data_IF_329253296012
#
_entry.id   IF_329253296012
#
_cell.length_a   1.000
_cell.length_b   1.000
_cell.length_c   1.000
_cell.angle_alpha   90.00
_cell.angle_beta   90.00
_cell.angle_gamma   90.00
#
_symmetry.space_group_name_H-M   'P 1'
#
loop_
_entity.id
_entity.type
_entity.pdbx_description
1 polymer ?
#
# COMPACT_ATOMS: atom_id res chain seq x y z
N UNK A 1 -4.52 -17.07 -10.79
CA UNK A 1 -4.52 -17.30 -9.49
C UNK A 1 -5.84 -15.53 -9.46
N UNK A 2 -6.99 -16.29 -9.19
CA UNK A 2 -8.37 -15.36 -9.10
C UNK A 2 -8.26 -14.43 -7.83
N UNK A 3 -8.63 -13.14 -8.04
CA UNK A 3 -8.74 -12.20 -6.88
C UNK A 3 -10.03 -12.69 -6.59
N UNK A 4 -10.68 -12.90 -5.50
CA UNK A 4 -11.82 -13.13 -4.86
C UNK A 4 -12.51 -11.33 -4.31
N UNK A 5 -12.79 -10.75 -5.54
CA UNK A 5 -14.03 -9.83 -4.55
C UNK A 5 -15.57 -10.12 -3.50
N UNK A 6 -15.00 -9.49 -2.78
CA UNK A 6 -15.91 -9.40 -1.42
C UNK A 6 -17.27 -8.72 -1.89
N UNK A 7 -18.37 -9.46 -1.93
CA UNK A 7 -20.06 -8.77 -2.87
C UNK A 7 -20.17 -8.05 -1.21
N UNK A 8 -20.38 -6.88 -1.39
CA UNK A 8 -21.12 -6.21 -0.04
C UNK A 8 -22.60 -6.56 -0.14
N UNK A 9 -23.10 -7.63 0.66
CA UNK A 9 -24.34 -7.67 0.59
C UNK A 9 -24.83 -5.95 1.52
N UNK A 10 -25.83 -5.41 0.59
CA UNK A 10 -26.52 -4.54 1.85
C UNK A 10 -27.71 -5.38 2.86
N UNK A 11 -28.04 -4.06 3.48
CA UNK A 11 -28.87 -4.10 4.11
C UNK A 11 -30.49 -5.18 3.82
N UNK A 12 -30.68 -5.75 4.72
CA UNK A 12 -32.64 -6.86 4.33
C UNK A 12 -33.46 -5.63 4.40
N UNK A 13 -34.53 -5.71 3.58
CA UNK A 13 -35.87 -4.69 4.22
C UNK A 13 -36.30 -5.20 4.95
N UNK A 14 -37.01 -3.93 5.38
CA UNK A 14 -37.89 -3.93 6.68
C UNK A 14 -39.24 -4.44 6.25
N UNK A 15 -39.05 -6.04 5.70
CA UNK A 15 -40.66 -6.14 5.34
C UNK A 15 -41.78 -7.08 7.19
N UNK A 16 -42.41 -6.18 7.29
CA UNK A 16 -43.18 -6.67 8.79
C UNK A 16 -43.56 -5.76 9.77
N UNK A 17 -44.44 -4.47 9.64
CA UNK A 17 -45.13 -4.40 10.24
C UNK A 17 -46.54 -4.48 10.01
N UNK A 18 -47.11 -5.27 10.77
CA UNK A 18 -48.40 -5.73 10.40
C UNK A 18 -49.62 -4.13 11.38
N UNK A 19 -50.23 -4.08 10.92
CA UNK A 19 -51.67 -3.26 11.30
C UNK A 19 -52.43 -4.01 12.09
N UNK A 20 -52.67 -3.26 13.18
CA UNK A 20 -53.12 -3.40 14.94
C UNK A 20 -54.68 -3.67 14.88
N UNK A 21 -55.45 -4.96 15.04
CA UNK A 21 -57.00 -4.48 14.60
C UNK A 21 -57.63 -3.31 15.20
N UNK A 22 -58.65 -2.93 14.70
CA UNK A 22 -59.94 -2.17 14.89
C UNK A 22 -60.59 -2.35 16.14
N UNK A 23 -60.61 -1.60 16.98
CA UNK A 23 -61.53 -1.93 17.99
C UNK A 23 -62.96 -1.74 18.05
N UNK A 24 -63.89 -2.60 17.83
CA UNK A 24 -65.40 -2.34 17.29
C UNK A 24 -65.87 -0.92 18.80
N UNK A 25 -66.24 -0.01 17.93
CA UNK A 25 -67.11 1.39 18.66
C UNK A 25 -68.92 0.68 19.20
N UNK A 26 -68.52 0.08 20.45
CA UNK A 26 -70.34 -0.14 21.17
C UNK A 26 -70.63 1.31 20.77
N UNK A 27 -71.76 0.97 20.16
CA UNK A 27 -72.77 2.24 20.00
C UNK A 27 -73.78 1.44 21.06
N UNK A 28 -74.03 2.07 22.29
CA UNK A 28 -75.41 2.13 23.44
C UNK A 28 -76.20 3.65 23.15
N UNK A 29 -76.72 3.62 22.10
CA UNK A 29 -78.27 4.74 22.63
C UNK A 29 -78.72 4.23 23.94
N UNK A 30 -78.42 4.89 25.49
CA UNK A 30 -79.65 4.82 26.30
C UNK A 30 -80.09 5.43 26.97
N UNK A 31 -80.60 6.55 26.49
CA UNK A 31 -81.38 7.81 26.82
C UNK A 31 -82.84 8.20 26.95
N UNK A 32 -82.83 7.25 28.48
CA UNK A 32 -84.37 7.58 28.75
C UNK A 32 -84.20 7.33 30.25
N UNK A 33 -84.97 8.49 31.09
CA UNK A 33 -84.88 8.47 32.71
C UNK A 33 -83.59 8.98 33.46
N UNK A 34 -83.94 10.14 33.78
CA UNK A 34 -83.78 10.84 35.41
C UNK A 34 -83.95 12.32 34.96
N UNK A 35 -85.41 13.12 34.77
CA UNK A 35 -85.11 14.25 34.87
C UNK A 35 -85.72 14.63 36.52
N UNK A 36 -85.17 14.72 37.20
CA UNK A 36 -84.98 15.03 38.95
C UNK A 36 -83.74 14.93 39.60
N UNK A 37 -82.28 15.02 39.26
CA UNK A 37 -80.91 15.02 39.58
C UNK A 37 -80.10 16.03 38.87
N UNK A 38 -80.77 17.09 38.54
CA UNK A 38 -79.84 17.88 37.58
C UNK A 38 -79.13 18.72 38.06
N UNK A 39 -79.39 19.12 39.73
CA UNK A 39 -78.33 20.51 40.32
C UNK A 39 -77.43 19.76 40.86
N UNK A 40 -77.50 17.96 41.31
CA UNK A 40 -76.10 17.59 41.41
C UNK A 40 -75.17 17.05 40.68
N UNK A 41 -75.88 16.43 39.50
CA UNK A 41 -74.75 16.26 38.02
C UNK A 41 -73.54 17.42 37.97
N UNK A 42 -74.90 18.55 37.81
CA UNK A 42 -74.05 20.21 37.70
C UNK A 42 -73.01 20.50 38.32
N UNK A 43 -73.02 20.27 40.01
CA UNK A 43 -72.24 20.66 40.64
C UNK A 43 -71.02 19.21 40.67
N UNK A 44 -70.89 18.04 40.14
CA UNK A 44 -70.13 17.09 39.98
C UNK A 44 -69.54 17.13 38.85
N UNK A 45 -69.83 17.76 38.03
CA UNK A 45 -69.24 17.93 36.79
C UNK A 45 -68.22 19.22 36.77
N UNK A 46 -68.90 20.41 37.66
CA UNK A 46 -68.41 21.38 37.86
C UNK A 46 -66.76 21.07 38.54
N UNK A 47 -66.89 20.79 39.51
CA UNK A 47 -66.18 19.89 40.74
C UNK A 47 -64.93 19.06 39.73
N UNK A 48 -65.46 18.28 39.19
CA UNK A 48 -64.75 17.32 38.21
C UNK A 48 -63.77 17.97 36.87
N UNK A 49 -64.49 19.43 36.45
CA UNK A 49 -63.67 20.31 35.70
C UNK A 49 -62.52 20.75 36.30
N UNK A 50 -62.91 21.01 36.90
CA UNK A 50 -61.72 22.01 38.16
C UNK A 50 -60.85 21.26 38.75
N UNK A 51 -60.81 20.06 39.03
CA UNK A 51 -60.01 18.98 39.62
C UNK A 51 -59.25 18.42 37.98
N UNK A 52 -60.20 18.17 37.32
CA UNK A 52 -59.23 17.83 36.05
C UNK A 52 -58.16 18.93 35.30
N UNK A 53 -58.84 20.21 34.83
CA UNK A 53 -58.23 21.62 34.78
C UNK A 53 -56.54 22.06 35.76
N UNK A 54 -56.76 21.61 37.29
CA UNK A 54 -55.90 21.74 37.89
C UNK A 54 -54.81 20.86 37.85
N UNK A 55 -54.99 19.65 37.81
CA UNK A 55 -54.34 18.31 37.60
C UNK A 55 -53.38 18.80 36.36
N UNK A 56 -54.45 19.20 35.11
CA UNK A 56 -53.87 18.96 33.94
C UNK A 56 -52.90 20.14 33.69
N UNK A 57 -52.81 21.69 34.74
CA UNK A 57 -52.22 22.54 35.06
C UNK A 57 -50.58 22.13 35.69
N UNK A 58 -51.17 21.41 36.41
CA UNK A 58 -49.49 21.35 37.12
C UNK A 58 -48.53 20.45 36.69
N UNK A 59 -49.50 19.38 35.64
CA UNK A 59 -48.86 18.15 34.84
C UNK A 59 -47.79 18.68 33.51
N UNK A 60 -48.49 20.01 33.13
CA UNK A 60 -48.15 20.73 32.08
C UNK A 60 -46.62 21.35 32.70
N UNK A 61 -46.67 22.15 33.76
CA UNK A 61 -45.93 22.82 34.43
C UNK A 61 -44.72 21.97 34.94
N UNK A 62 -44.74 20.68 35.18
CA UNK A 62 -43.38 20.02 36.07
C UNK A 62 -42.98 18.69 35.20
N UNK A 63 -44.24 18.43 33.94
CA UNK A 63 -43.85 17.25 32.76
C UNK A 63 -42.82 17.99 31.80
N UNK A 64 -42.43 19.09 31.32
CA UNK A 64 -41.90 18.78 30.09
C UNK A 64 -40.20 19.12 30.78
N UNK A 65 -39.94 20.33 31.74
CA UNK A 65 -38.59 20.85 32.29
C UNK A 65 -37.62 19.47 32.83
N UNK A 66 -37.94 18.18 33.44
CA UNK A 66 -36.99 17.19 34.13
C UNK A 66 -37.21 16.14 32.65
N UNK A 67 -38.22 16.11 31.43
CA UNK A 67 -37.73 15.08 30.77
C UNK A 67 -36.63 15.48 29.30
N UNK A 68 -36.83 16.53 29.41
CA UNK A 68 -36.04 17.59 28.46
C UNK A 68 -34.27 17.25 28.94
N UNK A 69 -34.23 17.30 30.09
CA UNK A 69 -32.70 17.53 30.73
C UNK A 69 -32.03 15.34 30.34
N UNK A 70 -32.78 14.32 30.74
CA UNK A 70 -32.14 13.52 30.45
C UNK A 70 -32.11 13.23 28.99
N UNK A 71 -32.98 13.50 28.26
CA UNK A 71 -33.12 13.24 26.75
C UNK A 71 -31.60 13.95 26.27
N UNK A 72 -31.05 15.17 26.25
CA UNK A 72 -30.11 15.99 26.25
C UNK A 72 -29.15 15.40 26.57
N UNK A 73 -29.01 14.82 27.51
CA UNK A 73 -27.61 14.37 27.87
C UNK A 73 -27.34 13.08 27.15
N UNK A 74 -28.41 12.62 26.82
CA UNK A 74 -28.49 11.04 26.10
C UNK A 74 -27.85 11.21 24.42
N UNK A 75 -28.52 12.56 24.28
CA UNK A 75 -28.29 12.88 23.01
C UNK A 75 -26.69 13.03 22.66
N UNK A 76 -26.25 14.31 23.52
CA UNK A 76 -25.09 14.48 23.54
C UNK A 76 -23.69 13.36 24.12
N UNK A 77 -24.10 12.51 24.74
CA UNK A 77 -23.38 11.06 24.74
C UNK A 77 -23.77 9.94 23.24
N UNK A 78 -24.60 10.05 22.16
CA UNK A 78 -24.65 9.64 21.51
C UNK A 78 -24.11 10.22 20.16
N UNK A 79 -24.21 11.34 20.45
CA UNK A 79 -23.11 12.20 19.18
C UNK A 79 -21.70 12.34 19.96
N UNK A 80 -21.67 12.55 21.14
CA UNK A 80 -19.57 12.23 21.23
C UNK A 80 -18.68 10.87 20.99
N UNK A 81 -19.88 9.66 21.23
CA UNK A 81 -19.55 8.27 20.62
C UNK A 81 -19.82 8.35 19.26
N UNK A 82 -20.68 8.83 18.84
CA UNK A 82 -20.31 9.32 16.98
C UNK A 82 -19.83 9.68 16.14
N UNK A 83 -18.90 10.83 17.03
CA UNK A 83 -17.49 11.54 16.71
C UNK A 83 -16.44 10.64 16.85
N UNK A 84 -16.60 10.15 17.98
CA UNK A 84 -15.03 8.57 18.43
C UNK A 84 -14.86 8.13 17.28
N UNK A 85 -16.55 7.71 17.01
CA UNK A 85 -16.52 6.09 15.95
C UNK A 85 -15.70 6.51 14.79
N UNK A 86 -16.09 7.96 14.26
CA UNK A 86 -16.01 8.34 12.84
C UNK A 86 -14.79 8.85 13.24
N UNK A 87 -13.81 9.67 14.21
CA UNK A 87 -12.89 10.17 14.31
C UNK A 87 -11.50 8.51 14.24
N UNK A 88 -11.80 7.56 14.81
CA UNK A 88 -11.67 6.22 14.40
C UNK A 88 -11.42 5.96 13.06
N UNK A 89 -12.72 5.54 12.64
CA UNK A 89 -12.75 5.11 10.91
C UNK A 89 -11.98 6.39 10.45
N UNK A 90 -11.49 7.16 10.41
CA UNK A 90 -10.53 8.24 9.84
C UNK A 90 -9.00 7.70 9.78
N UNK A 91 -9.26 7.72 10.95
CA UNK A 91 -7.69 6.99 11.86
C UNK A 91 -7.46 5.49 11.08
N UNK A 92 -8.07 4.65 11.30
CA UNK A 92 -8.15 3.20 10.04
C UNK A 92 -7.72 3.67 8.89
N UNK A 93 -8.58 4.66 8.51
CA UNK A 93 -8.76 4.60 6.94
C UNK A 93 -7.23 5.08 6.41
N UNK A 94 -7.03 6.34 6.93
CA UNK A 94 -5.39 6.90 7.09
C UNK A 94 -4.51 5.91 7.10
N UNK A 95 -3.99 5.61 8.05
CA UNK A 95 -3.27 3.67 8.25
C UNK A 95 -3.48 2.88 7.10
N UNK A 96 -4.63 2.40 6.76
CA UNK A 96 -5.02 2.04 5.31
C UNK A 96 -4.48 2.33 4.16
N UNK A 97 -4.56 3.14 3.72
CA UNK A 97 -3.70 4.04 2.55
C UNK A 97 -2.48 4.22 2.96
N UNK A 98 -2.24 4.75 3.86
CA UNK A 98 -0.64 4.53 3.75
C UNK A 98 0.22 3.47 4.09
N UNK A 99 0.08 2.10 4.53
CA UNK A 99 0.16 0.45 4.12
C UNK A 99 0.15 0.28 2.64
N UNK A 100 -1.24 1.19 2.07
CA UNK A 100 -1.05 0.66 0.64
C UNK A 100 -0.06 1.59 -0.54
N UNK A 101 0.47 2.28 -0.08
CA UNK A 101 1.16 3.52 -0.74
C UNK A 101 2.49 2.45 -0.35
N UNK A 102 2.74 2.56 0.50
CA UNK A 102 4.29 1.80 1.20
C UNK A 102 4.52 0.67 0.85
N UNK A 103 3.38 -0.63 0.45
CA UNK A 103 3.15 -1.07 -0.30
C UNK A 103 3.42 -1.68 -1.97
N UNK A 104 2.83 -0.36 -2.33
CA UNK A 104 2.96 -0.15 -3.78
C UNK A 104 4.25 0.16 -4.36
N UNK A 105 4.78 1.57 -3.47
CA UNK A 105 6.32 1.94 -3.28
C UNK A 105 7.04 0.36 -3.71
N UNK A 106 7.30 -0.15 -2.58
CA UNK A 106 7.73 -1.89 -2.28
C UNK A 106 7.89 -2.23 -3.61
N UNK A 107 6.64 -2.55 -4.15
CA UNK A 107 6.93 -2.82 -5.19
C UNK A 107 7.07 -3.01 -6.39
N UNK A 108 7.25 -1.14 -6.98
CA UNK A 108 7.93 -0.55 -7.80
C UNK A 108 9.29 -1.00 -7.71
N UNK A 109 10.01 -0.38 -6.45
CA UNK A 109 10.94 -0.77 -6.09
C UNK A 109 11.61 -2.22 -6.52
N UNK A 110 11.10 -3.65 -6.09
CA UNK A 110 11.36 -4.16 -6.82
C UNK A 110 11.22 -4.65 -8.20
N UNK A 111 10.21 -4.43 -8.63
CA UNK A 111 10.47 -4.16 -10.05
C UNK A 111 11.48 -3.68 -10.03
N UNK A 112 11.81 -2.64 -9.97
CA UNK A 112 13.15 -1.98 -10.71
C UNK A 112 14.33 -2.42 -10.53
N UNK A 113 15.05 -3.43 -9.25
CA UNK A 113 15.40 -3.71 -9.01
C UNK A 113 15.59 -5.25 -9.74
N UNK A 114 14.83 -6.04 -10.58
CA UNK A 114 15.16 -7.22 -10.60
C UNK A 114 14.73 -6.79 -12.31
N UNK A 115 14.37 -5.65 -13.25
CA UNK A 115 14.04 -4.75 -14.12
C UNK A 115 16.54 -4.61 -14.61
N UNK A 116 16.48 -3.96 -13.49
CA UNK A 116 18.24 -3.35 -13.38
C UNK A 116 19.18 -4.84 -13.38
N UNK A 117 18.81 -6.24 -12.35
CA UNK A 117 19.70 -6.98 -12.76
C UNK A 117 19.20 -7.97 -14.17
N UNK A 118 17.98 -8.19 -14.62
CA UNK A 118 17.98 -8.55 -16.36
C UNK A 118 19.29 -7.54 -17.55
N UNK A 119 18.58 -6.38 -17.00
CA UNK A 119 19.63 -5.64 -18.43
C UNK A 119 21.31 -5.40 -17.47
N UNK A 120 21.90 -5.43 -16.84
CA UNK A 120 23.04 -6.08 -16.29
C UNK A 120 23.81 -6.93 -16.76
N UNK A 121 23.10 -8.13 -16.61
CA UNK A 121 23.30 -9.08 -17.31
C UNK A 121 23.23 -9.33 -18.74
N UNK A 122 22.89 -8.73 -18.87
CA UNK A 122 22.32 -8.45 -20.74
C UNK A 122 23.75 -7.48 -20.97
N UNK A 123 23.94 -6.71 -20.19
CA UNK A 123 24.96 -6.02 -20.80
C UNK A 123 26.39 -6.53 -20.55
N UNK A 124 26.54 -7.80 -19.19
CA UNK A 124 27.29 -8.40 -19.43
C UNK A 124 27.85 -9.32 -20.70
N UNK A 125 26.67 -10.11 -20.55
CA UNK A 125 26.72 -10.99 -21.93
C UNK A 125 27.33 -10.05 -23.08
N UNK A 126 26.48 -9.15 -23.33
CA UNK A 126 26.73 -8.55 -24.96
C UNK A 126 28.59 -8.23 -24.94
N UNK A 127 29.18 -7.68 -23.47
CA UNK A 127 30.77 -7.57 -23.39
C UNK A 127 31.51 -8.87 -23.39
N UNK A 128 30.96 -9.89 -22.61
CA UNK A 128 31.70 -10.86 -22.93
C UNK A 128 31.63 -11.86 -24.09
N UNK A 129 30.20 -11.74 -24.77
CA UNK A 129 30.50 -12.06 -26.48
C UNK A 129 31.76 -11.08 -27.23
N UNK A 130 31.30 -9.94 -27.12
CA UNK A 130 32.14 -9.08 -27.91
C UNK A 130 33.83 -9.53 -27.73
N UNK A 131 34.41 -9.80 -26.20
CA UNK A 131 35.38 -10.18 -25.85
C UNK A 131 35.83 -11.58 -26.51
N UNK A 132 35.01 -12.29 -26.87
CA UNK A 132 35.16 -13.80 -27.31
C UNK A 132 35.07 -13.64 -28.68
N UNK A 133 34.47 -12.76 -29.46
CA UNK A 133 34.25 -12.67 -30.70
C UNK A 133 35.79 -12.11 -31.38
N UNK A 134 36.60 -11.17 -30.42
CA UNK A 134 37.42 -10.65 -30.61
C UNK A 134 38.95 -11.66 -30.57
N UNK A 135 38.90 -12.55 -29.64
CA UNK A 135 39.88 -14.00 -29.28
C UNK A 135 39.39 -14.55 -30.09
N UNK A 136 38.74 -14.66 -30.50
CA UNK A 136 38.88 -15.63 -32.15
C UNK A 136 38.50 -15.28 -33.53
N UNK A 137 39.20 -13.45 -33.21
CA UNK A 137 39.73 -13.28 -34.32
C UNK A 137 38.72 -12.74 -35.22
N UNK A 138 37.39 -12.82 -34.76
CA UNK A 138 36.44 -12.09 -35.98
C UNK A 138 36.07 -10.75 -35.93
N UNK A 139 36.06 -10.26 -37.02
CA UNK A 139 35.69 -8.96 -36.77
C UNK A 139 34.20 -8.59 -36.26
N UNK A 140 34.66 -7.59 -35.13
CA UNK A 140 33.42 -6.89 -34.41
C UNK A 140 32.78 -5.71 -35.39
N UNK A 141 31.35 -5.61 -35.69
CA UNK A 141 30.54 -3.92 -36.19
C UNK A 141 30.53 -3.21 -35.24
N UNK A 142 31.49 -2.34 -35.21
CA UNK A 142 31.34 -0.99 -34.23
C UNK A 142 29.65 -0.63 -33.61
N UNK A 143 29.16 -0.35 -34.91
CA UNK A 143 27.87 0.70 -34.70
C UNK A 143 26.41 -0.54 -34.87
N UNK A 144 26.74 -1.93 -34.52
CA UNK A 144 26.03 -3.15 -34.09
C UNK A 144 26.26 -3.12 -32.51
N UNK A 145 27.84 -3.13 -32.17
CA UNK A 145 27.59 -3.13 -30.88
C UNK A 145 27.31 -1.86 -29.96
N UNK A 146 27.30 -0.61 -30.79
CA UNK A 146 27.03 0.65 -30.02
C UNK A 146 25.32 0.42 -29.96
N UNK A 147 24.84 0.13 -30.72
CA UNK A 147 23.19 -0.11 -31.53
C UNK A 147 22.56 -0.76 -29.77
N UNK A 148 23.60 -1.82 -29.45
CA UNK A 148 23.20 -2.88 -28.69
C UNK A 148 23.66 -2.57 -27.61
N UNK A 149 24.21 -1.63 -26.80
CA UNK A 149 25.29 -1.38 -25.46
C UNK A 149 24.57 -0.31 -25.23
N UNK A 150 23.54 0.89 -26.02
CA UNK A 150 22.85 1.54 -25.32
C UNK A 150 21.36 1.76 -24.51
N UNK A 151 20.62 1.23 -25.42
CA UNK A 151 19.75 0.42 -24.59
C UNK A 151 20.00 -0.26 -23.17
N UNK A 152 21.08 -0.90 -23.25
CA UNK A 152 20.93 -1.67 -21.82
C UNK A 152 21.51 -0.74 -21.17
N UNK A 153 22.83 -0.18 -21.41
CA UNK A 153 23.50 0.96 -20.38
C UNK A 153 22.27 1.93 -20.02
N UNK A 154 21.22 2.67 -20.96
CA UNK A 154 20.17 3.40 -20.68
C UNK A 154 19.78 2.61 -19.21
N UNK A 155 18.83 1.54 -19.99
CA UNK A 155 18.24 0.30 -18.94
C UNK A 155 18.65 0.22 -17.61
N UNK A 156 19.92 0.05 -17.43
CA UNK A 156 21.23 0.06 -15.93
C UNK A 156 20.62 1.01 -15.80
N UNK A 157 20.65 2.55 -16.30
CA UNK A 157 21.04 3.86 -15.52
C UNK A 157 19.74 4.01 -14.95
N UNK A 158 18.74 3.65 -15.50
CA UNK A 158 16.92 3.90 -15.19
C UNK A 158 16.77 3.09 -13.90
N UNK A 159 17.21 1.76 -14.05
CA UNK A 159 17.21 1.26 -12.93
C UNK A 159 17.66 1.70 -11.55
N UNK A 160 18.91 1.86 -11.70
CA UNK A 160 19.95 2.33 -10.45
C UNK A 160 19.12 3.73 -10.15
N UNK A 161 18.65 4.69 -10.63
CA UNK A 161 18.45 5.98 -10.29
C UNK A 161 16.61 5.36 -9.68
N UNK A 162 15.84 4.45 -9.98
CA UNK A 162 14.82 3.92 -9.51
C UNK A 162 14.93 3.58 -8.42
N UNK A 163 16.15 2.53 -7.55
CA UNK A 163 16.32 2.05 -6.85
C UNK A 163 16.71 2.53 -5.77
N UNK A 164 16.87 3.80 -6.05
CA UNK A 164 17.36 5.15 -4.79
C UNK A 164 19.11 5.44 -4.25
N UNK A 165 19.16 6.65 -4.67
CA UNK A 165 20.61 7.29 -4.81
C UNK A 165 21.13 6.59 -3.55
N UNK A 166 20.47 6.60 -1.96
CA UNK A 166 20.77 6.48 -1.00
C UNK A 166 21.52 5.40 -0.69
N UNK A 167 21.25 3.98 -1.11
CA UNK A 167 21.72 2.66 -0.52
C UNK A 167 23.38 2.61 -1.51
N UNK A 168 23.40 3.38 -2.85
CA UNK A 168 24.32 3.30 -3.88
C UNK A 168 25.29 4.36 -3.21
N UNK A 169 25.07 5.09 -2.98
CA UNK A 169 25.84 5.98 -2.05
C UNK A 169 26.69 5.69 -0.88
N UNK A 170 26.07 4.54 0.18
CA UNK A 170 26.17 4.13 1.33
C UNK A 170 27.32 2.97 1.02
N UNK A 171 26.90 2.10 0.03
CA UNK A 171 28.24 1.31 -0.49
C UNK A 171 29.56 1.98 -1.03
N UNK A 172 30.06 2.22 -0.12
CA UNK A 172 31.55 2.34 -0.31
C UNK A 172 32.00 1.46 -1.14
N UNK A 173 32.18 1.38 -2.45
CA UNK A 173 32.63 0.62 -3.94
C UNK A 173 34.11 0.46 -3.69
N UNK A 174 34.24 -0.11 -2.11
CA UNK A 174 35.52 -0.52 -2.10
C UNK A 174 36.34 -1.94 -2.52
N UNK A 175 36.37 -2.10 -3.76
CA UNK A 175 37.39 -2.89 -4.74
C UNK A 175 37.54 -2.48 -5.65
N UNK A 176 38.97 -2.63 -6.01
CA UNK A 176 39.61 -3.30 -5.36
C UNK A 176 41.02 -3.26 -5.02
N UNK A 177 41.45 -3.38 -3.89
CA UNK A 177 43.16 -3.04 -3.79
C UNK A 177 44.39 -3.60 -4.80
N UNK A 178 44.61 -2.99 -5.41
CA UNK A 178 45.96 -3.20 -6.91
C UNK A 178 46.52 -1.73 -6.86
N UNK A 179 46.97 -1.80 -5.60
CA UNK A 179 48.23 -0.57 -5.26
C UNK A 179 48.29 1.04 -6.06
N UNK A 180 47.77 1.08 -6.96
CA UNK A 180 48.01 2.08 -8.09
C UNK A 180 46.45 2.91 -8.05
N UNK A 181 46.51 4.44 -7.62
CA UNK A 181 45.49 5.34 -8.18
C UNK A 181 44.55 5.24 -7.00
N UNK A 182 44.98 6.23 -5.73
CA UNK A 182 43.67 6.58 -5.05
C UNK A 182 43.08 7.75 -4.79
N UNK A 183 42.33 7.72 -6.47
CA UNK A 183 41.50 8.97 -6.65
C UNK A 183 40.09 8.38 -7.27
N UNK A 184 39.91 7.19 -7.03
CA UNK A 184 38.46 6.57 -8.10
C UNK A 184 37.30 5.94 -6.79
N UNK A 185 37.55 6.03 -5.84
CA UNK A 185 36.75 5.96 -4.77
C UNK A 185 35.79 7.26 -4.60
N UNK A 186 34.74 6.51 -5.29
CA UNK A 186 33.33 7.97 -5.31
C UNK A 186 32.86 7.75 -6.86
N UNK A 187 33.61 7.12 -8.23
CA UNK A 187 32.82 7.32 -9.19
C UNK A 187 31.55 6.37 -9.63
N UNK A 188 30.32 7.24 -10.14
CA UNK A 188 29.06 6.23 -10.24
C UNK A 188 29.41 5.02 -11.06
N UNK A 189 28.78 4.06 -11.06
CA UNK A 189 29.09 2.70 -11.19
C UNK A 189 28.85 3.11 -12.80
N UNK A 190 27.65 3.78 -13.23
CA UNK A 190 27.20 4.06 -14.33
C UNK A 190 28.52 4.89 -15.79
N UNK A 191 29.00 5.32 -14.75
CA UNK A 191 30.48 6.33 -15.36
C UNK A 191 31.63 4.90 -15.18
N UNK A 192 31.58 4.33 -14.96
CA UNK A 192 32.73 2.58 -14.86
C UNK A 192 32.11 2.10 -15.92
N UNK A 193 30.63 1.36 -15.92
CA UNK A 193 30.18 0.78 -17.10
C UNK A 193 30.68 1.31 -18.40
N UNK A 194 30.58 2.85 -18.61
CA UNK A 194 30.28 3.49 -19.59
C UNK A 194 31.71 3.54 -20.38
N UNK A 195 32.97 3.48 -19.21
CA UNK A 195 34.24 3.56 -19.18
C UNK A 195 35.06 2.68 -20.13
N UNK A 196 34.48 1.48 -19.61
CA UNK A 196 34.15 0.07 -20.20
C UNK A 196 33.91 -0.37 -21.78
N UNK A 197 32.72 0.33 -21.70
CA UNK A 197 32.12 -0.15 -22.89
C UNK A 197 33.03 1.12 -24.02
N UNK A 198 33.42 2.73 -23.50
CA UNK A 198 34.13 3.14 -24.24
C UNK A 198 35.71 2.76 -24.86
N UNK A 199 36.60 1.36 -23.63
CA UNK A 199 37.70 1.11 -24.15
C UNK A 199 37.37 -0.03 -24.54
N UNK A 200 36.21 -0.90 -24.64
CA UNK A 200 35.67 -2.17 -25.90
C UNK A 200 36.12 -1.27 -27.19
N UNK A 201 35.47 -0.34 -27.47
CA UNK A 201 35.20 0.45 -28.26
C UNK A 201 36.51 0.98 -29.07
N UNK A 202 37.40 1.50 -28.49
CA UNK A 202 38.28 1.66 -28.77
C UNK A 202 39.41 0.99 -28.84
N UNK A 203 39.36 -0.65 -28.55
CA UNK A 203 39.86 -1.56 -28.78
C UNK A 203 39.38 -2.06 -30.52
N UNK A 204 38.07 -2.16 -30.46
CA UNK A 204 37.21 -2.06 -31.49
C UNK A 204 37.61 -1.54 -33.13
N UNK A 205 37.88 -0.53 -32.38
CA UNK A 205 38.79 0.69 -33.73
C UNK A 205 40.17 0.48 -34.12
N UNK A 206 41.21 0.40 -32.72
CA UNK A 206 42.36 -0.14 -33.04
C UNK A 206 42.49 -1.30 -32.60
N UNK A 207 42.74 -2.28 -32.95
CA UNK A 207 43.04 -3.39 -32.45
C UNK A 207 44.36 -3.55 -31.83
N UNK A 208 44.76 -3.29 -30.93
CA UNK A 208 46.08 -3.31 -30.69
C UNK A 208 46.44 -5.08 -30.12
N UNK A 209 47.98 -5.28 -30.44
CA UNK A 209 48.44 -6.61 -30.89
C UNK A 209 48.90 -7.45 -29.69
N UNK A 210 47.96 -6.67 -28.20
CA UNK A 210 48.10 -7.23 -26.76
C UNK A 210 47.14 -7.88 -26.28
N UNK A 211 46.78 -9.59 -26.32
CA UNK A 211 45.72 -9.99 -25.27
C UNK A 211 45.46 -9.52 -24.18
N UNK A 212 46.79 -9.11 -23.63
CA UNK A 212 46.48 -8.61 -21.94
C UNK A 212 45.64 -7.82 -21.56
N UNK A 213 45.24 -6.92 -22.97
CA UNK A 213 44.25 -5.83 -22.50
C UNK A 213 42.96 -6.37 -22.16
N UNK A 214 42.66 -7.38 -23.07
CA UNK A 214 41.19 -8.32 -23.10
C UNK A 214 41.22 -8.75 -21.66
N UNK A 215 42.05 -9.69 -20.88
CA UNK A 215 42.14 -10.03 -19.55
C UNK A 215 41.70 -8.86 -18.70
N UNK A 216 42.40 -7.95 -18.55
CA UNK A 216 42.44 -6.61 -17.97
C UNK A 216 40.62 -6.22 -18.35
N UNK A 217 40.19 -5.63 -19.39
CA UNK A 217 38.71 -5.33 -19.25
C UNK A 217 37.69 -6.76 -19.03
N UNK A 218 38.06 -7.75 -18.82
CA UNK A 218 37.21 -9.27 -18.65
C UNK A 218 36.93 -9.32 -17.19
N UNK A 219 38.09 -8.82 -16.79
CA UNK A 219 38.25 -8.59 -14.63
C UNK A 219 37.91 -7.59 -14.26
N UNK A 220 37.81 -6.63 -15.38
CA UNK A 220 36.80 -5.18 -14.88
C UNK A 220 35.53 -5.48 -14.77
N UNK A 221 34.89 -6.16 -16.07
CA UNK A 221 33.47 -6.46 -16.15
C UNK A 221 32.68 -7.29 -15.19
N UNK A 222 33.37 -8.43 -14.83
CA UNK A 222 33.45 -9.34 -14.24
C UNK A 222 32.93 -8.04 -12.60
N UNK A 223 34.29 -7.91 -12.20
CA UNK A 223 34.04 -7.00 -10.57
C UNK A 223 32.74 -5.92 -10.53
N UNK A 224 32.59 -5.13 -12.06
CA UNK A 224 31.40 -4.63 -11.67
C UNK A 224 30.25 -5.25 -11.79
N UNK A 225 29.68 -6.35 -12.57
CA UNK A 225 28.82 -6.58 -12.25
C UNK A 225 28.61 -7.66 -10.69
N UNK A 226 29.44 -8.09 -10.76
CA UNK A 226 29.34 -8.32 -9.13
C UNK A 226 29.23 -7.70 -7.84
N UNK A 227 30.01 -6.29 -7.89
CA UNK A 227 29.60 -5.12 -7.17
C UNK A 227 27.99 -4.42 -7.27
N UNK A 228 27.63 -4.61 -8.30
CA UNK A 228 26.11 -4.10 -8.66
C UNK A 228 25.48 -5.20 -8.19
N UNK A 229 25.55 -6.60 -8.46
CA UNK A 229 24.96 -7.65 -8.08
C UNK A 229 24.76 -7.57 -6.30
N UNK A 230 26.14 -7.84 -5.90
CA UNK A 230 25.68 -7.22 -4.63
C UNK A 230 25.24 -6.10 -3.80
N UNK A 231 25.32 -4.99 -4.72
CA UNK A 231 24.25 -3.57 -4.23
C UNK A 231 22.98 -3.79 -4.38
N UNK A 232 22.32 -4.76 -5.21
CA UNK A 232 20.85 -5.09 -5.53
C UNK A 232 20.95 -5.97 -4.46
N UNK A 233 21.59 -7.06 -3.92
CA UNK A 233 20.83 -7.89 -3.06
C UNK A 233 20.58 -6.65 -1.69
N UNK A 234 21.66 -6.19 -1.39
CA UNK A 234 21.76 -5.48 -0.32
C UNK A 234 20.54 -4.29 -0.25
N UNK A 235 20.21 -4.02 -1.11
CA UNK A 235 19.06 -3.04 -1.17
C UNK A 235 17.73 -3.70 -1.15
N UNK A 236 17.92 -5.22 -2.02
CA UNK A 236 16.56 -6.04 -1.60
C UNK A 236 16.22 -6.52 0.06
N UNK A 237 17.50 -6.64 0.65
CA UNK A 237 17.56 -7.18 1.93
C UNK A 237 17.11 -6.11 2.71
N UNK A 238 17.30 -4.74 2.77
CA UNK A 238 17.29 -3.69 3.39
C UNK A 238 16.12 -3.21 2.73
N UNK A 239 14.88 -3.14 1.93
CA UNK A 239 13.42 -3.25 1.35
C UNK A 239 12.38 -3.42 2.03
N UNK A 240 12.78 -5.11 1.84
CA UNK A 240 11.65 -6.57 2.13
C UNK A 240 12.09 -7.39 3.26
N UNK A 241 13.33 -6.78 3.85
CA UNK A 241 14.15 -7.84 4.77
C UNK A 241 14.69 -9.17 4.40
N UNK A 242 15.30 -9.62 4.97
CA UNK A 242 16.09 -11.13 4.20
C UNK A 242 14.99 -12.11 3.85
N UNK A 243 15.40 -12.64 2.69
CA UNK A 243 14.47 -13.65 1.93
C UNK A 243 14.37 -14.49 3.20
N UNK A 244 12.65 -15.29 2.97
CA UNK A 244 12.42 -16.34 4.22
C UNK A 244 13.44 -16.78 4.10
N UNK A 245 13.93 -17.24 5.12
CA UNK A 245 15.13 -18.58 5.23
C UNK A 245 14.23 -19.78 4.20
N UNK A 246 14.60 -20.40 3.28
CA UNK A 246 14.19 -21.35 2.45
C UNK A 246 14.66 -22.39 3.66
N UNK A 247 14.18 -22.89 4.70
CA UNK A 247 14.69 -24.14 5.33
C UNK A 247 14.53 -25.17 4.26
N UNK A 248 15.64 -25.53 3.85
CA UNK A 248 16.48 -26.58 3.41
C UNK A 248 15.60 -27.86 4.71
N UNK A 249 14.88 -27.57 5.29
CA UNK A 249 14.24 -29.04 5.94
C UNK A 249 14.43 -29.96 4.87
N UNK A 250 15.75 -30.70 4.79
CA UNK A 250 15.58 -32.07 4.15
C UNK A 250 14.54 -32.72 4.51
N UNK A 251 13.79 -32.76 3.46
CA UNK A 251 12.59 -33.91 3.45
C UNK A 251 13.38 -34.66 3.12
N UNK A 252 13.87 -35.22 4.56
CA UNK A 252 14.26 -36.93 4.70
C UNK A 252 13.16 -37.93 4.54
N UNK A 253 12.75 -37.89 3.18
CA UNK A 253 11.85 -39.26 2.60
C UNK A 253 12.50 -40.15 3.91
N UNK A 254 11.79 -40.80 4.28
CA UNK A 254 11.57 -41.87 5.38
C UNK A 254 11.46 -43.12 4.46
N UNK A 255 12.66 -43.45 4.67
CA UNK A 255 12.44 -45.04 4.31
C UNK A 255 11.69 -46.18 4.47
N UNK A 256 10.70 -46.63 3.71
CA UNK A 256 9.59 -47.51 4.40
C UNK A 256 10.03 -49.17 4.09
#
# INVERSE_FOLDING_TARGET
MAAGGTVRRGPPPLEGMEPLPAVPCTRACGVRHICRMADVAALYSLISGIGGALIGGVAAVYGPGRIDGRRRAHELRIESERRRSEAEARERAADAEERQVHAENKQRVLKAIADATVALQDWHRLVTRTLQDLEAGRVVDVDLFDEAAEPVMHSVVQAISLAGNESFRSVGWSHTSGAAEDGDRGRPVTLAMQQVTLGLRRHLLAPQTGFDALDGISARVDAIRDDLMNAFEKERTLRVGPPPAVGYGMVMARPH
#
